data_IF_889525451381
#
_entry.id   IF_889525451381
#
_cell.length_a   1.000
_cell.length_b   1.000
_cell.length_c   1.000
_cell.angle_alpha   90.00
_cell.angle_beta   90.00
_cell.angle_gamma   90.00
#
_symmetry.space_group_name_H-M   'P 1'
#
loop_
_entity.id
_entity.type
_entity.pdbx_description
1 polymer ?
#
# COMPACT_ATOMS: atom_id res chain seq x y z
N UNK A 1 38.11 0.52 27.98
CA UNK A 1 37.33 1.03 28.60
C UNK A 1 35.92 0.40 29.16
N UNK A 2 35.40 0.31 29.88
CA UNK A 2 34.16 -0.59 30.21
C UNK A 2 33.14 -0.35 29.49
N UNK A 3 32.11 -0.95 28.74
CA UNK A 3 30.84 -1.23 28.29
C UNK A 3 30.21 -0.19 28.98
N UNK A 4 29.43 1.01 28.89
CA UNK A 4 28.58 1.51 29.62
C UNK A 4 27.27 0.66 29.97
N UNK A 5 26.85 -0.43 29.10
CA UNK A 5 25.91 -1.39 29.37
C UNK A 5 25.60 -2.51 30.04
N UNK A 6 27.56 -3.10 29.71
CA UNK A 6 28.05 -3.89 30.63
C UNK A 6 29.64 -3.82 31.27
N UNK A 7 29.46 -3.05 32.75
CA UNK A 7 30.83 -2.70 32.99
C UNK A 7 31.90 -3.74 33.34
N UNK A 8 31.56 -5.13 32.77
CA UNK A 8 32.54 -5.77 33.31
C UNK A 8 33.28 -6.75 31.58
N UNK A 9 32.64 -6.07 30.64
CA UNK A 9 32.89 -6.14 29.25
C UNK A 9 33.89 -5.19 28.83
N UNK A 10 34.61 -5.41 28.22
CA UNK A 10 35.81 -4.64 27.49
C UNK A 10 35.23 -3.58 26.26
N UNK A 11 34.65 -2.40 26.07
CA UNK A 11 34.08 -1.96 24.85
C UNK A 11 35.30 -1.80 23.44
N UNK A 12 34.84 -1.99 22.34
CA UNK A 12 35.51 -2.32 20.83
C UNK A 12 35.54 -1.06 20.45
N UNK A 13 34.38 0.13 20.62
CA UNK A 13 34.33 0.85 19.89
C UNK A 13 33.60 1.51 20.68
N UNK A 14 32.99 3.07 20.05
CA UNK A 14 32.21 4.03 20.47
C UNK A 14 30.79 4.40 19.52
N UNK A 15 29.88 5.03 19.88
CA UNK A 15 29.21 4.76 19.31
C UNK A 15 28.90 6.57 18.52
N UNK A 16 28.74 6.44 17.44
CA UNK A 16 28.90 7.83 16.68
C UNK A 16 27.82 8.83 17.02
N UNK A 17 26.75 8.82 17.68
CA UNK A 17 25.86 9.40 18.36
C UNK A 17 26.38 10.43 19.67
N UNK A 18 26.14 8.85 20.50
CA UNK A 18 26.50 9.43 21.97
C UNK A 18 28.03 9.35 22.31
N UNK A 19 28.92 9.33 21.27
CA UNK A 19 30.33 8.87 21.72
C UNK A 19 30.62 8.14 23.12
N UNK A 20 29.29 7.23 23.74
CA UNK A 20 30.21 6.26 24.74
C UNK A 20 30.33 5.45 24.22
N UNK A 21 31.19 4.27 24.96
CA UNK A 21 31.88 3.07 24.37
C UNK A 21 31.18 1.83 24.85
N UNK A 22 30.99 0.98 24.21
CA UNK A 22 30.56 -0.15 23.86
C UNK A 22 30.61 -1.37 23.30
N UNK A 23 30.59 -2.12 24.28
CA UNK A 23 31.02 -3.81 23.63
C UNK A 23 30.55 -3.74 22.06
N UNK A 24 30.70 -5.32 21.31
CA UNK A 24 29.88 -5.56 20.07
C UNK A 24 28.61 -5.60 19.67
N UNK A 25 28.03 -6.18 20.92
CA UNK A 25 26.92 -6.76 21.41
C UNK A 25 25.96 -5.50 21.68
N UNK A 26 26.56 -4.18 22.00
CA UNK A 26 25.54 -3.05 21.87
C UNK A 26 25.78 -1.94 21.02
N UNK A 27 26.33 -2.36 19.99
CA UNK A 27 26.39 -1.14 18.83
C UNK A 27 25.92 -2.52 17.78
N UNK A 28 24.97 -1.60 16.46
CA UNK A 28 24.45 -2.10 15.28
C UNK A 28 25.34 -1.06 14.58
N UNK A 29 25.62 -1.45 13.00
CA UNK A 29 26.16 -0.60 11.74
C UNK A 29 25.21 -0.52 11.15
N UNK A 30 25.44 0.61 10.91
CA UNK A 30 24.31 1.23 10.21
C UNK A 30 24.86 2.70 9.27
N UNK A 31 24.94 2.39 7.81
CA UNK A 31 25.46 3.33 6.74
C UNK A 31 27.38 2.96 7.26
N UNK A 32 28.00 2.05 7.72
CA UNK A 32 29.32 2.39 7.81
C UNK A 32 29.69 3.06 8.71
N UNK A 33 28.60 3.45 9.68
CA UNK A 33 28.57 3.85 10.62
C UNK A 33 27.94 2.96 12.34
N UNK A 34 28.45 2.98 13.67
CA UNK A 34 28.26 2.44 14.81
C UNK A 34 27.56 3.28 15.39
N UNK A 35 26.74 2.75 16.02
CA UNK A 35 24.82 3.20 16.74
C UNK A 35 25.29 2.68 18.36
N UNK A 36 24.56 2.88 19.46
CA UNK A 36 23.87 2.13 20.33
C UNK A 36 22.50 2.31 20.34
N UNK A 37 21.90 1.30 21.01
CA UNK A 37 20.25 0.98 20.49
C UNK A 37 19.65 2.06 21.07
N UNK A 38 20.26 3.17 21.32
CA UNK A 38 19.16 4.40 21.81
C UNK A 38 19.80 5.51 20.28
N UNK A 39 20.84 5.26 19.89
CA UNK A 39 21.10 6.64 18.85
C UNK A 39 20.89 5.72 17.71
N UNK A 40 20.63 4.99 17.38
CA UNK A 40 20.08 4.04 15.89
C UNK A 40 19.24 4.50 15.28
N UNK A 41 18.14 5.38 16.21
CA UNK A 41 16.56 5.84 15.21
C UNK A 41 17.19 7.28 14.96
N UNK A 42 18.39 7.64 15.07
CA UNK A 42 19.20 9.14 14.00
C UNK A 42 19.36 8.54 12.96
N UNK A 43 20.39 7.10 12.90
CA UNK A 43 20.53 6.55 11.54
C UNK A 43 19.36 6.27 10.53
N UNK A 44 18.51 5.79 10.58
CA UNK A 44 17.34 5.42 10.25
C UNK A 44 16.21 6.45 9.77
N UNK A 45 16.39 7.87 11.06
CA UNK A 45 15.73 8.95 10.50
C UNK A 45 15.61 9.61 8.99
N UNK A 46 16.73 8.90 8.56
CA UNK A 46 17.60 9.89 7.24
C UNK A 46 16.95 8.53 6.44
N UNK A 47 16.26 7.07 6.32
CA UNK A 47 16.00 6.05 5.88
C UNK A 47 14.25 6.73 5.85
N UNK A 48 14.12 7.62 4.76
CA UNK A 48 12.60 7.88 4.63
C UNK A 48 12.35 6.35 3.51
N UNK A 49 11.21 5.63 4.03
CA UNK A 49 10.93 4.77 3.35
C UNK A 49 9.90 5.12 2.10
N UNK A 50 11.22 4.67 1.05
CA UNK A 50 11.04 5.18 -0.32
C UNK A 50 9.81 4.69 -0.57
N UNK A 51 8.04 5.34 -0.64
CA UNK A 51 7.04 4.89 -0.96
C UNK A 51 7.53 5.11 -2.80
N UNK A 52 8.20 3.96 -3.12
CA UNK A 52 8.34 4.12 -4.70
C UNK A 52 6.61 4.72 -5.38
N UNK A 53 7.03 5.50 -6.14
CA UNK A 53 6.03 6.36 -7.09
C UNK A 53 5.35 5.46 -7.79
N UNK A 54 3.99 5.37 -7.41
CA UNK A 54 3.24 4.60 -8.03
C UNK A 54 3.28 5.23 -9.68
N UNK A 55 3.42 4.30 -10.76
CA UNK A 55 3.97 4.46 -12.14
C UNK A 55 3.07 5.71 -12.63
N UNK A 56 3.86 6.51 -13.40
CA UNK A 56 3.31 7.51 -14.61
C UNK A 56 2.58 7.02 -15.57
N UNK A 57 2.34 5.79 -15.89
CA UNK A 57 1.49 5.57 -16.93
C UNK A 57 0.16 4.76 -16.58
N UNK A 58 -1.29 5.66 -16.66
CA UNK A 58 -2.60 5.39 -16.57
C UNK A 58 -2.97 4.06 -17.70
N UNK A 59 -3.33 3.12 -16.34
CA UNK A 59 -3.81 1.81 -16.77
C UNK A 59 -5.08 1.85 -18.06
N UNK A 60 -5.53 1.72 -19.33
CA UNK A 60 -6.77 2.26 -19.67
C UNK A 60 -8.17 1.61 -19.45
N UNK A 61 -7.57 -0.13 -18.85
CA UNK A 61 -8.63 -1.13 -18.28
C UNK A 61 -9.17 -0.36 -16.69
N UNK A 62 -8.22 0.16 -15.96
CA UNK A 62 -8.68 0.75 -14.64
C UNK A 62 -9.90 2.33 -15.35
N UNK A 63 -9.10 2.94 -16.43
CA UNK A 63 -10.75 3.86 -17.03
C UNK A 63 -11.70 3.42 -17.22
N UNK A 64 -11.88 2.01 -18.28
CA UNK A 64 -13.00 2.12 -18.56
C UNK A 64 -13.76 1.12 -17.69
N UNK A 65 -12.97 0.21 -16.63
CA UNK A 65 -13.69 -0.30 -15.59
C UNK A 65 -14.87 1.07 -15.05
N UNK A 66 -14.16 2.03 -14.72
CA UNK A 66 -14.88 3.18 -13.71
C UNK A 66 -16.01 3.32 -14.64
N UNK A 67 -15.73 3.68 -16.39
CA UNK A 67 -16.72 3.83 -16.75
C UNK A 67 -18.02 3.34 -16.79
N UNK A 68 -17.69 1.88 -17.10
CA UNK A 68 -18.87 0.92 -17.11
C UNK A 68 -19.56 1.05 -15.61
N UNK A 69 -18.89 1.25 -14.51
CA UNK A 69 -19.39 1.32 -12.76
C UNK A 69 -20.21 2.63 -13.05
N UNK A 70 -19.61 3.89 -13.80
CA UNK A 70 -21.02 4.78 -14.22
C UNK A 70 -22.00 4.96 -14.27
N UNK A 71 -21.41 4.35 -15.76
CA UNK A 71 -22.67 3.93 -16.76
C UNK A 71 -23.97 2.62 -15.77
N UNK A 72 -23.37 1.75 -15.44
CA UNK A 72 -23.99 0.96 -14.72
C UNK A 72 -25.43 1.43 -13.70
N UNK A 73 -24.56 2.93 -13.22
CA UNK A 73 -25.76 3.03 -12.04
C UNK A 73 -27.10 3.75 -13.41
N UNK A 74 -27.39 4.33 -14.02
CA UNK A 74 -27.81 4.85 -14.56
C UNK A 74 -28.92 3.83 -15.18
N UNK A 75 -28.34 3.22 -16.81
CA UNK A 75 -28.89 2.36 -17.35
C UNK A 75 -29.33 1.04 -17.36
N UNK A 76 -28.31 0.25 -16.93
CA UNK A 76 -27.95 -0.77 -17.11
C UNK A 76 -27.40 -1.75 -15.88
N UNK A 77 -27.52 -1.35 -14.86
CA UNK A 77 -26.75 -2.06 -13.55
C UNK A 77 -26.65 -3.43 -13.25
N UNK A 78 -27.94 -4.58 -13.52
CA UNK A 78 -27.48 -5.60 -14.01
C UNK A 78 -26.30 -6.51 -14.46
N UNK A 79 -26.36 -5.67 -15.97
CA UNK A 79 -25.24 -6.25 -16.79
C UNK A 79 -23.62 -5.77 -16.82
N UNK A 80 -24.15 -4.66 -16.63
CA UNK A 80 -22.91 -3.75 -16.41
C UNK A 80 -21.96 -3.35 -15.90
N UNK A 81 -22.50 -3.98 -14.55
CA UNK A 81 -22.30 -3.94 -12.50
C UNK A 81 -21.02 -4.91 -12.97
N UNK A 82 -21.58 -6.35 -12.99
CA UNK A 82 -20.51 -7.48 -13.19
C UNK A 82 -19.57 -7.33 -14.26
N UNK A 83 -19.80 -6.62 -15.44
CA UNK A 83 -18.44 -6.20 -16.41
C UNK A 83 -17.72 -5.33 -15.47
N UNK A 84 -17.84 -4.07 -15.11
CA UNK A 84 -17.16 -3.35 -14.51
C UNK A 84 -16.31 -3.83 -13.24
N UNK A 85 -16.42 -5.06 -12.40
CA UNK A 85 -16.04 -5.49 -11.46
C UNK A 85 -15.08 -6.46 -12.14
N UNK A 86 -15.50 -7.23 -13.05
CA UNK A 86 -14.55 -8.03 -13.77
C UNK A 86 -12.94 -7.02 -14.64
N UNK A 87 -13.23 -6.18 -15.17
CA UNK A 87 -12.59 -5.39 -15.64
C UNK A 87 -12.09 -4.73 -14.92
N UNK A 88 -12.33 -4.36 -13.23
CA UNK A 88 -11.23 -3.35 -12.05
C UNK A 88 -10.51 -4.46 -11.82
N UNK A 89 -10.68 -6.05 -11.64
CA UNK A 89 -9.51 -7.15 -11.00
C UNK A 89 -8.92 -7.15 -12.28
N UNK A 90 -9.09 -6.95 -13.70
CA UNK A 90 -8.35 -7.42 -14.74
C UNK A 90 -6.73 -6.31 -14.49
N UNK A 91 -7.46 -5.00 -14.44
CA UNK A 91 -6.83 -4.19 -14.16
C UNK A 91 -5.81 -4.17 -13.01
N UNK A 92 -6.53 -4.70 -12.02
CA UNK A 92 -5.81 -4.83 -10.30
C UNK A 92 -4.47 -5.96 -10.77
N UNK A 93 -4.66 -7.03 -11.59
CA UNK A 93 -3.78 -8.02 -11.69
C UNK A 93 -2.75 -7.50 -13.07
N UNK A 94 -3.26 -6.87 -13.92
CA UNK A 94 -2.17 -5.87 -15.08
C UNK A 94 -1.30 -4.61 -13.95
N UNK A 95 -1.83 -3.95 -13.01
CA UNK A 95 -1.35 -2.94 -11.74
C UNK A 95 -0.24 -4.15 -11.29
N UNK A 96 -0.55 -4.76 -10.78
CA UNK A 96 0.36 -5.37 -10.15
C UNK A 96 1.78 -6.76 -10.38
N UNK A 97 1.68 -6.35 -11.91
CA UNK A 97 2.44 -7.34 -13.08
C UNK A 97 2.98 -6.13 -13.27
N UNK A 98 3.31 -5.03 -13.47
CA UNK A 98 3.80 -4.03 -14.07
C UNK A 98 3.98 -2.75 -13.01
N UNK A 99 4.50 -2.30 -12.11
CA UNK A 99 4.59 -1.22 -11.21
C UNK A 99 4.87 0.15 -11.86
N UNK A 100 4.98 -0.08 -13.42
CA UNK A 100 4.76 1.07 -14.01
C UNK A 100 3.67 1.63 -14.35
N UNK A 101 2.51 1.12 -14.26
CA UNK A 101 1.11 1.00 -14.35
C UNK A 101 0.36 1.98 -13.17
N UNK A 102 -0.28 2.64 -13.39
CA UNK A 102 -1.42 3.61 -11.95
C UNK A 102 -2.38 3.22 -12.25
N UNK A 103 -3.52 3.83 -11.37
CA UNK A 103 -4.75 3.41 -11.55
C UNK A 103 -5.50 2.27 -10.18
N UNK A 104 -4.81 2.16 -9.22
CA UNK A 104 -4.97 0.96 -8.57
C UNK A 104 -6.68 1.66 -7.40
N UNK A 105 -6.50 2.93 -7.53
CA UNK A 105 -7.65 3.76 -7.21
C UNK A 105 -8.64 3.95 -7.55
N UNK A 106 -8.72 4.31 -9.16
CA UNK A 106 -9.48 3.78 -9.70
C UNK A 106 -10.34 2.05 -10.19
N UNK A 107 -9.27 1.29 -9.89
CA UNK A 107 -10.02 0.01 -10.11
C UNK A 107 -10.94 -0.45 -8.47
N UNK A 108 -10.12 0.46 -7.81
CA UNK A 108 -10.68 0.16 -6.63
C UNK A 108 -12.19 0.80 -6.36
N UNK A 109 -12.77 1.96 -6.78
CA UNK A 109 -14.03 2.49 -6.88
C UNK A 109 -14.07 1.74 -7.26
N UNK A 110 -14.23 1.50 -8.93
CA UNK A 110 -15.01 0.57 -9.98
C UNK A 110 -15.82 -0.19 -9.19
N UNK A 111 -14.78 -1.21 -8.76
CA UNK A 111 -15.37 -2.24 -7.86
C UNK A 111 -16.46 -2.10 -6.61
N UNK A 112 -16.21 -0.80 -6.23
CA UNK A 112 -17.10 -0.46 -4.67
C UNK A 112 -18.21 0.47 -5.07
N UNK A 113 -18.39 0.95 -6.33
CA UNK A 113 -19.53 1.62 -7.48
C UNK A 113 -20.38 0.55 -7.89
N UNK A 114 -19.45 -0.32 -8.49
CA UNK A 114 -20.11 -1.79 -9.38
C UNK A 114 -20.89 -2.37 -8.47
N UNK A 115 -20.46 -2.61 -7.19
CA UNK A 115 -20.74 -3.34 -6.35
C UNK A 115 -22.00 -3.34 -5.67
N UNK A 116 -22.13 -1.31 -5.09
CA UNK A 116 -23.20 -0.75 -4.50
C UNK A 116 -24.57 -1.03 -5.74
N UNK A 117 -24.72 -0.68 -6.88
CA UNK A 117 -24.95 -0.35 -8.15
C UNK A 117 -25.82 -1.55 -8.29
N UNK A 118 -25.19 -2.97 -8.32
CA UNK A 118 -25.53 -4.07 -8.40
C UNK A 118 -26.59 -4.77 -7.93
N UNK A 119 -25.93 -4.36 -6.35
CA UNK A 119 -26.80 -4.46 -5.27
C UNK A 119 -28.02 -4.07 -5.11
N UNK A 120 -28.38 -2.29 -5.36
CA UNK A 120 -29.49 -1.74 -5.44
C UNK A 120 -30.14 -2.48 -6.82
N UNK A 121 -29.83 -2.22 -7.35
CA UNK A 121 -30.93 -2.96 -8.72
C UNK A 121 -31.14 -4.44 -8.22
N UNK A 122 -30.46 -5.57 -7.73
CA UNK A 122 -31.10 -6.79 -7.63
C UNK A 122 -32.61 -6.21 -6.36
N UNK A 123 -31.93 -5.73 -5.85
CA UNK A 123 -33.17 -5.08 -4.28
C UNK A 123 -34.34 -4.16 -4.72
N UNK A 124 -33.99 -3.64 -6.12
CA UNK A 124 -35.44 -3.07 -6.49
C UNK A 124 -36.40 -4.08 -7.40
N UNK A 125 -35.78 -4.65 -8.06
CA UNK A 125 -35.94 -5.57 -8.97
C UNK A 125 -36.87 -6.97 -8.34
N UNK A 126 -36.40 -7.12 -6.65
CA UNK A 126 -36.68 -8.31 -6.07
C UNK A 126 -38.36 -7.14 -5.45
N UNK A 127 -38.00 -6.33 -4.67
CA UNK A 127 -39.25 -5.44 -4.12
C UNK A 127 -40.37 -5.36 -5.45
N UNK A 128 -39.99 -4.89 -6.56
CA UNK A 128 -41.22 -4.51 -7.84
C UNK A 128 -41.87 -6.21 -7.73
N UNK A 129 -41.28 -7.29 -8.03
CA UNK A 129 -41.50 -8.62 -8.14
C UNK A 129 -42.61 -9.26 -7.03
N UNK A 130 -42.04 -8.61 -5.51
CA UNK A 130 -42.90 -9.08 -4.56
C UNK A 130 -44.17 -8.30 -4.21
N UNK A 131 -43.99 -7.30 -4.97
CA UNK A 131 -45.59 -6.17 -4.65
C UNK A 131 -46.60 -6.58 -5.50
N UNK A 132 -45.63 -7.21 -6.94
CA UNK A 132 -46.92 -7.53 -8.20
C UNK A 132 -47.52 -8.85 -7.95
#
# INVERSE_FOLDING_TARGET
>A
MPCKNHPETESIARCFGCQESFCENCLVEISGQRYCGSCKVIALEDVTPVLEPQGTTPCNEANDALIYAIISIFCFGIFLGPMAISTANTAKRKIAADHSLTGTGKANAAIIIGTIALIFWILGLAARILQN
#
